data_IF_685283969552
#
_entry.id   IF_685283969552
#
_cell.length_a   1.000
_cell.length_b   1.000
_cell.length_c   1.000
_cell.angle_alpha   90.00
_cell.angle_beta   90.00
_cell.angle_gamma   90.00
#
_symmetry.space_group_name_H-M   'P 1'
#
loop_
_entity.id
_entity.type
_entity.pdbx_description
1 polymer ?
#
# COMPACT_ATOMS: atom_id res chain seq x y z
N UNK A 1 -5.22 10.36 36.33
CA UNK A 1 -6.75 10.59 36.32
C UNK A 1 -7.07 9.79 38.08
N UNK A 2 -8.01 10.10 38.80
CA UNK A 2 -8.16 9.72 39.96
C UNK A 2 -9.36 8.51 39.37
N UNK A 3 -8.78 7.18 39.76
CA UNK A 3 -9.13 5.90 38.99
C UNK A 3 -10.02 5.44 40.92
N UNK A 4 -11.08 4.92 40.52
CA UNK A 4 -11.52 3.97 41.46
C UNK A 4 -11.70 2.87 42.24
N UNK A 5 -10.61 1.89 41.46
CA UNK A 5 -9.75 0.84 42.04
C UNK A 5 -9.49 0.68 43.00
N UNK A 6 -8.77 -0.76 43.64
CA UNK A 6 -7.74 -0.84 44.49
C UNK A 6 -6.51 -0.81 44.00
N UNK A 7 -5.16 0.03 44.19
CA UNK A 7 -3.74 -0.19 43.35
C UNK A 7 -3.02 -1.58 43.17
N UNK A 8 -2.53 -1.53 42.47
CA UNK A 8 -1.95 -2.25 41.76
C UNK A 8 -0.72 -2.39 42.46
N UNK A 9 0.10 -3.53 42.56
CA UNK A 9 1.49 -3.57 43.45
C UNK A 9 2.66 -2.61 42.74
N UNK A 10 2.57 -2.93 41.21
CA UNK A 10 3.68 -1.97 40.08
C UNK A 10 3.07 -0.89 40.68
N UNK A 11 1.94 -0.12 40.75
CA UNK A 11 1.23 1.04 41.00
C UNK A 11 1.79 1.62 42.29
N UNK A 12 2.20 0.79 43.20
CA UNK A 12 2.51 1.12 44.70
C UNK A 12 4.51 1.48 44.34
N UNK A 13 5.00 0.47 43.88
CA UNK A 13 6.16 0.70 43.57
C UNK A 13 6.48 2.19 42.73
N UNK A 14 6.20 2.43 42.00
CA UNK A 14 6.34 3.61 40.80
C UNK A 14 5.66 4.90 41.85
N UNK A 15 4.50 5.26 42.02
CA UNK A 15 3.57 6.19 43.08
C UNK A 15 4.37 6.40 44.58
N UNK A 16 4.31 5.37 45.25
CA UNK A 16 4.26 5.28 46.45
C UNK A 16 3.17 5.76 46.99
N UNK A 17 2.95 5.03 48.37
CA UNK A 17 1.84 4.67 49.18
C UNK A 17 1.15 6.62 48.97
N UNK A 18 2.34 7.47 49.50
CA UNK A 18 1.29 8.74 49.37
C UNK A 18 1.00 9.32 48.32
N UNK A 19 1.41 9.29 46.78
CA UNK A 19 0.42 9.49 45.94
C UNK A 19 -1.06 9.17 45.94
N UNK A 20 -0.81 7.49 45.71
CA UNK A 20 -1.74 6.38 45.84
C UNK A 20 -2.71 6.78 46.75
N UNK A 21 -2.84 7.46 48.25
CA UNK A 21 -3.95 7.93 48.90
C UNK A 21 -4.11 9.10 48.76
N UNK A 22 -3.34 9.77 47.90
CA UNK A 22 -4.37 10.95 47.36
C UNK A 22 -5.35 10.99 46.10
N UNK A 23 -5.14 9.85 45.67
CA UNK A 23 -5.75 9.35 44.67
C UNK A 23 -5.15 9.23 43.07
N UNK A 24 -4.27 9.31 42.98
CA UNK A 24 -3.24 9.03 41.51
C UNK A 24 -3.08 7.56 41.48
N UNK A 25 -3.72 7.67 39.92
CA UNK A 25 -3.39 6.21 39.30
C UNK A 25 -2.92 6.33 37.56
N UNK A 26 -1.74 5.00 37.63
CA UNK A 26 -1.45 5.23 36.06
C UNK A 26 -2.43 5.34 34.84
N UNK A 27 -2.94 5.94 34.36
CA UNK A 27 -3.35 6.05 33.32
C UNK A 27 -3.76 4.64 31.79
N UNK A 28 -2.33 3.98 31.94
CA UNK A 28 -2.10 3.18 31.36
C UNK A 28 -1.70 1.85 32.14
N UNK A 29 -2.87 1.21 32.02
CA UNK A 29 -2.77 -0.12 32.57
C UNK A 29 -3.18 -1.28 31.19
N UNK A 30 -1.45 -1.19 30.60
CA UNK A 30 -1.46 -2.73 29.40
C UNK A 30 -1.88 -3.41 30.28
N UNK A 31 -3.34 -4.13 30.66
CA UNK A 31 -3.79 -5.57 31.30
C UNK A 31 -2.74 -6.52 30.03
N UNK A 32 -1.69 -6.74 30.60
CA UNK A 32 -0.98 -7.72 30.12
C UNK A 32 -1.31 -9.01 30.51
N UNK A 33 -2.79 -9.16 30.12
CA UNK A 33 -3.85 -10.56 31.25
C UNK A 33 -4.00 -11.85 29.72
N UNK A 34 -3.74 -11.41 28.47
CA UNK A 34 -3.73 -12.40 27.42
C UNK A 34 -2.61 -11.93 26.43
N UNK A 35 -1.86 -13.23 25.71
CA UNK A 35 -0.88 -12.69 25.10
C UNK A 35 -1.66 -12.31 23.59
N UNK A 36 -1.97 -10.81 23.59
CA UNK A 36 -1.97 -10.55 22.14
C UNK A 36 -1.69 -10.57 20.83
N UNK A 37 -1.44 -12.13 20.42
CA UNK A 37 -0.87 -12.59 19.18
C UNK A 37 -1.39 -11.31 18.03
N UNK A 38 -0.94 -10.08 18.23
CA UNK A 38 -1.17 -9.81 17.20
C UNK A 38 -0.53 -10.35 15.80
N UNK A 39 -1.40 -11.18 14.89
CA UNK A 39 -0.84 -11.64 13.76
C UNK A 39 -0.74 -10.59 12.77
N UNK A 40 0.41 -9.60 12.33
CA UNK A 40 0.48 -8.80 11.49
C UNK A 40 0.81 -9.44 10.48
N UNK A 41 0.34 -9.52 9.16
CA UNK A 41 0.16 -9.64 8.29
C UNK A 41 1.44 -10.33 7.45
N UNK A 42 2.44 -10.98 7.15
CA UNK A 42 3.81 -11.46 6.97
C UNK A 42 4.87 -11.40 8.22
N UNK A 43 4.09 -11.66 9.81
CA UNK A 43 4.92 -11.91 11.22
C UNK A 43 4.40 -12.81 11.36
N UNK A 44 4.07 -13.97 10.94
CA UNK A 44 3.81 -15.17 11.43
C UNK A 44 5.45 -15.31 12.87
N UNK A 45 5.48 -15.40 13.74
CA UNK A 45 5.98 -15.56 14.92
C UNK A 45 7.43 -16.83 14.00
N UNK A 46 7.94 -16.69 12.97
CA UNK A 46 8.90 -17.64 12.51
C UNK A 46 9.60 -18.48 13.73
N UNK A 47 9.78 -19.15 14.04
CA UNK A 47 10.72 -19.98 15.39
C UNK A 47 12.11 -19.02 15.49
N UNK A 48 11.91 -18.42 16.22
CA UNK A 48 12.62 -17.44 16.95
C UNK A 48 14.27 -18.16 17.04
N UNK A 49 14.55 -18.27 15.66
CA UNK A 49 15.97 -18.78 15.07
C UNK A 49 16.63 -17.47 16.33
N UNK A 50 17.58 -17.68 16.97
CA UNK A 50 18.62 -16.86 18.14
C UNK A 50 19.70 -16.75 16.82
N UNK A 51 19.91 -15.94 15.95
CA UNK A 51 20.81 -15.78 15.05
C UNK A 51 21.73 -15.03 15.65
N UNK A 52 22.65 -15.57 16.40
CA UNK A 52 23.87 -14.74 16.70
C UNK A 52 24.59 -13.61 15.71
N UNK A 53 24.63 -12.82 16.65
CA UNK A 53 25.24 -11.47 15.34
C UNK A 53 26.74 -11.40 15.23
N UNK A 54 27.33 -12.79 15.99
CA UNK A 54 28.36 -12.65 15.67
C UNK A 54 28.77 -13.43 14.73
N UNK A 55 27.76 -14.65 14.18
CA UNK A 55 27.97 -15.73 13.11
C UNK A 55 27.95 -15.03 11.88
N UNK A 56 26.99 -14.07 11.51
CA UNK A 56 26.65 -13.43 10.37
C UNK A 56 28.34 -12.76 10.34
N UNK A 57 28.89 -11.88 11.13
CA UNK A 57 29.52 -11.33 11.48
C UNK A 57 31.12 -12.07 10.75
N UNK A 58 30.89 -13.40 11.20
CA UNK A 58 32.13 -14.25 10.58
C UNK A 58 31.94 -14.69 9.29
N UNK A 59 30.93 -14.75 9.05
CA UNK A 59 30.54 -15.57 7.52
C UNK A 59 31.21 -14.39 6.70
N UNK A 60 30.56 -12.84 7.16
CA UNK A 60 30.80 -11.96 6.04
C UNK A 60 32.46 -11.28 5.93
N UNK A 61 33.16 -11.66 6.99
CA UNK A 61 34.70 -11.40 7.29
C UNK A 61 35.00 -12.65 6.27
N UNK A 62 34.97 -13.38 6.10
CA UNK A 62 35.14 -14.86 5.52
C UNK A 62 34.74 -14.43 3.67
N UNK A 63 33.87 -14.26 3.95
CA UNK A 63 33.06 -13.70 2.59
C UNK A 63 34.23 -12.76 1.71
N UNK A 64 34.33 -11.61 2.25
CA UNK A 64 35.66 -10.78 1.81
C UNK A 64 36.40 -10.97 2.07
N UNK A 65 37.21 -12.31 2.31
CA UNK A 65 38.89 -12.68 1.67
C UNK A 65 38.94 -13.91 0.74
N UNK A 66 37.95 -14.43 0.88
CA UNK A 66 37.77 -15.98 0.05
C UNK A 66 36.85 -16.18 -0.84
N UNK A 67 36.00 -15.65 -0.50
CA UNK A 67 34.24 -15.97 -1.49
C UNK A 67 34.66 -14.80 -3.34
N UNK A 68 34.84 -15.48 -3.93
CA UNK A 68 34.87 -15.15 -5.55
C UNK A 68 33.33 -13.85 -5.47
N UNK A 69 33.64 -12.70 -5.13
CA UNK A 69 32.50 -11.35 -4.95
C UNK A 69 31.40 -11.47 -6.52
N UNK A 70 32.20 -11.84 -7.33
CA UNK A 70 31.40 -11.76 -8.62
C UNK A 70 30.72 -12.94 -9.05
N UNK A 71 30.59 -14.30 -8.49
CA UNK A 71 29.53 -15.32 -8.34
C UNK A 71 28.61 -14.99 -7.41
N UNK A 72 28.16 -14.71 -6.50
CA UNK A 72 27.25 -14.20 -5.83
C UNK A 72 25.87 -14.25 -6.95
N UNK A 73 25.02 -14.85 -6.27
CA UNK A 73 23.67 -14.85 -6.51
C UNK A 73 23.07 -13.62 -6.07
N UNK A 74 23.28 -11.65 -6.70
CA UNK A 74 22.99 -10.81 -6.37
C UNK A 74 22.66 -10.57 -7.49
N UNK A 75 21.37 -9.31 -7.81
CA UNK A 75 21.11 -8.27 -8.61
C UNK A 75 21.80 -7.36 -8.24
N UNK A 76 22.57 -6.64 -7.18
CA UNK A 76 23.63 -5.89 -6.98
C UNK A 76 24.99 -5.76 -7.23
N UNK A 77 25.66 -5.45 -7.83
CA UNK A 77 27.21 -5.84 -7.21
C UNK A 77 27.51 -5.73 -6.01
N UNK A 78 27.88 -6.37 -5.14
CA UNK A 78 28.69 -6.89 -3.80
C UNK A 78 30.34 -6.50 -3.91
N UNK A 79 30.27 -5.35 -2.72
CA UNK A 79 31.85 -4.97 -2.89
C UNK A 79 32.23 -5.45 -1.35
N UNK A 80 33.67 -5.67 -1.23
CA UNK A 80 34.34 -5.29 -0.29
C UNK A 80 33.92 -4.82 1.20
N UNK A 81 34.18 -3.07 0.88
CA UNK A 81 33.26 -1.89 1.85
C UNK A 81 32.07 -2.77 2.04
N UNK A 82 31.16 -2.83 0.98
CA UNK A 82 29.63 -2.80 1.74
C UNK A 82 30.10 -4.41 2.42
N UNK A 83 30.39 -5.17 2.55
CA UNK A 83 30.12 -6.39 3.34
C UNK A 83 30.41 -6.12 4.53
N UNK A 84 32.12 -4.96 4.77
CA UNK A 84 32.33 -4.13 6.16
C UNK A 84 31.27 -3.76 6.74
N UNK A 85 30.41 -3.02 5.62
CA UNK A 85 29.66 -1.95 6.49
C UNK A 85 27.89 -2.77 6.77
N UNK A 86 28.45 -3.63 6.04
CA UNK A 86 27.20 -4.75 6.30
C UNK A 86 26.78 -5.75 7.78
N UNK A 87 28.11 -5.99 7.93
CA UNK A 87 28.78 -6.75 9.38
C UNK A 87 28.93 -5.69 10.26
N UNK A 88 29.10 -4.66 10.28
CA UNK A 88 28.55 -3.32 11.45
C UNK A 88 27.12 -2.94 11.82
N UNK A 89 26.31 -3.39 10.48
CA UNK A 89 25.10 -3.44 10.77
C UNK A 89 23.93 -4.62 11.14
N UNK A 90 25.05 -5.49 11.46
CA UNK A 90 24.59 -6.62 11.71
C UNK A 90 23.16 -7.22 12.60
N UNK A 91 23.41 -6.33 13.80
CA UNK A 91 22.48 -6.38 14.79
C UNK A 91 21.29 -6.06 14.14
N UNK A 92 21.18 -4.49 13.47
CA UNK A 92 20.04 -3.51 13.06
C UNK A 92 19.04 -4.14 12.01
N UNK A 93 19.91 -5.30 11.28
CA UNK A 93 19.04 -5.92 10.16
C UNK A 93 18.51 -7.65 11.45
N UNK A 94 19.10 -8.51 11.78
CA UNK A 94 18.47 -9.10 13.04
C UNK A 94 17.69 -9.01 13.34
N UNK A 95 17.27 -7.38 14.09
CA UNK A 95 16.21 -6.87 14.67
C UNK A 95 14.85 -6.56 13.87
N UNK A 96 15.09 -6.75 12.46
CA UNK A 96 13.93 -6.41 11.35
C UNK A 96 14.51 -5.37 10.77
N UNK A 97 14.91 -4.16 11.05
CA UNK A 97 15.74 -3.23 10.96
C UNK A 97 16.54 -3.90 9.22
N UNK A 98 17.36 -2.83 8.96
CA UNK A 98 18.19 -3.04 7.40
C UNK A 98 16.85 -2.55 6.04
N UNK A 99 17.98 -2.27 5.00
CA UNK A 99 17.40 -2.10 3.61
C UNK A 99 17.03 -3.57 3.05
N UNK A 100 16.44 -3.59 2.07
CA UNK A 100 15.83 -4.87 1.44
C UNK A 100 17.29 -5.36 0.86
N UNK A 101 18.14 -4.70 0.13
CA UNK A 101 19.70 -4.79 -0.76
C UNK A 101 20.40 -5.23 0.35
N UNK A 102 20.19 -5.22 1.57
CA UNK A 102 21.45 -5.70 2.61
C UNK A 102 20.84 -6.98 3.20
N UNK A 103 19.28 -7.42 3.03
CA UNK A 103 19.01 -8.76 3.22
C UNK A 103 19.43 -9.36 2.09
N UNK A 104 19.34 -9.01 0.65
CA UNK A 104 19.76 -9.59 -0.66
C UNK A 104 21.11 -9.92 -0.51
N UNK A 105 22.01 -8.92 -0.19
CA UNK A 105 23.21 -9.14 -0.64
C UNK A 105 23.73 -10.55 0.92
N UNK A 106 22.71 -10.41 2.05
CA UNK A 106 23.08 -11.59 3.20
C UNK A 106 23.03 -12.83 2.68
N UNK A 107 21.22 -13.00 1.94
CA UNK A 107 20.69 -14.29 1.30
C UNK A 107 22.06 -14.48 0.31
N UNK A 108 22.34 -13.90 -0.53
CA UNK A 108 23.46 -14.11 -2.00
C UNK A 108 24.52 -14.86 -0.76
N UNK A 109 25.42 -14.11 -0.19
CA UNK A 109 26.37 -14.98 0.67
C UNK A 109 26.27 -16.40 1.53
N UNK A 110 25.05 -16.48 2.26
CA UNK A 110 24.47 -17.53 2.46
C UNK A 110 24.22 -18.67 1.19
N UNK A 111 23.42 -18.49 0.31
CA UNK A 111 23.08 -19.29 -0.86
C UNK A 111 24.44 -20.17 -1.43
N UNK A 112 25.10 -18.97 -1.76
CA UNK A 112 26.68 -19.10 -2.24
C UNK A 112 27.65 -20.48 -1.36
N UNK A 113 27.52 -19.92 0.20
CA UNK A 113 27.84 -21.29 1.14
C UNK A 113 27.14 -22.21 0.98
N UNK A 114 26.01 -22.53 1.02
CA UNK A 114 24.87 -23.45 1.07
C UNK A 114 25.69 -24.55 -0.70
N UNK A 115 25.74 -23.79 -1.43
CA UNK A 115 25.76 -24.12 -2.30
C UNK A 115 27.35 -25.44 -3.05
N UNK A 116 28.09 -24.49 -2.49
CA UNK A 116 29.52 -24.88 -2.50
C UNK A 116 30.17 -25.76 -1.21
N UNK A 117 29.39 -26.19 -0.45
CA UNK A 117 29.18 -27.37 1.22
C UNK A 117 30.20 -26.68 2.00
N UNK A 118 30.83 -25.67 1.68
CA UNK A 118 32.17 -24.73 2.30
C UNK A 118 31.75 -24.45 3.43
N UNK A 119 30.58 -24.20 4.33
CA UNK A 119 30.00 -24.31 5.40
C UNK A 119 31.09 -23.93 7.06
N UNK A 120 31.58 -25.76 6.90
CA UNK A 120 32.83 -26.13 7.84
C UNK A 120 33.66 -25.28 7.53
N UNK A 121 34.12 -24.49 6.99
CA UNK A 121 35.63 -23.88 6.31
C UNK A 121 35.69 -22.66 6.80
N UNK A 122 34.31 -22.04 6.98
CA UNK A 122 34.45 -20.43 8.06
C UNK A 122 34.54 -20.76 9.53
N UNK A 123 35.44 -19.87 9.76
CA UNK A 123 36.44 -19.89 11.15
C UNK A 123 35.15 -19.20 11.75
N UNK A 124 34.28 -20.11 12.07
CA UNK A 124 33.07 -19.13 13.51
C UNK A 124 33.12 -19.58 14.89
N UNK A 125 32.78 -18.86 15.91
CA UNK A 125 32.71 -19.39 17.26
C UNK A 125 31.51 -20.35 17.22
N UNK A 126 30.70 -20.24 16.58
CA UNK A 126 29.38 -20.74 16.86
C UNK A 126 29.24 -21.81 15.51
N UNK A 127 28.69 -22.54 16.07
CA UNK A 127 28.48 -24.31 14.98
C UNK A 127 27.53 -23.49 13.63
N UNK A 128 28.13 -24.14 12.49
CA UNK A 128 27.50 -23.58 11.29
C UNK A 128 27.41 -24.83 10.39
N UNK A 129 26.13 -25.24 11.03
CA UNK A 129 25.33 -26.73 10.50
C UNK A 129 24.89 -25.97 9.40
N UNK A 130 24.30 -27.44 8.26
CA UNK A 130 23.63 -26.86 6.76
C UNK A 130 22.26 -26.78 7.37
N UNK A 131 21.67 -27.14 7.89
CA UNK A 131 19.98 -27.16 8.53
C UNK A 131 20.04 -25.69 8.86
N UNK A 132 21.06 -25.25 9.86
CA UNK A 132 20.94 -23.36 10.34
C UNK A 132 21.27 -23.04 9.17
N UNK A 133 22.08 -23.14 8.25
CA UNK A 133 22.25 -22.36 7.14
C UNK A 133 20.62 -22.42 6.11
N UNK A 134 19.92 -23.49 6.20
CA UNK A 134 19.46 -23.44 5.47
C UNK A 134 17.92 -22.49 6.47
N UNK A 135 17.60 -22.71 7.39
CA UNK A 135 16.74 -21.63 8.99
C UNK A 135 17.04 -20.50 8.38
N UNK A 136 18.21 -19.88 8.29
CA UNK A 136 18.61 -18.63 8.12
C UNK A 136 18.79 -18.00 6.67
N UNK A 137 18.41 -18.56 5.59
CA UNK A 137 18.05 -18.61 4.56
C UNK A 137 16.37 -18.73 4.42
N UNK A 138 15.84 -19.44 4.82
CA UNK A 138 14.17 -19.23 4.73
C UNK A 138 13.78 -17.74 5.31
N UNK A 139 14.60 -17.50 6.67
CA UNK A 139 14.30 -16.11 7.39
C UNK A 139 14.71 -15.35 6.68
N UNK A 140 15.69 -15.10 5.76
CA UNK A 140 16.03 -14.34 5.09
C UNK A 140 14.94 -13.91 3.68
N UNK A 141 14.21 -15.07 3.10
CA UNK A 141 13.69 -15.17 1.88
C UNK A 141 12.44 -14.74 2.20
N UNK A 142 11.84 -14.96 3.21
CA UNK A 142 10.61 -14.18 3.67
C UNK A 142 10.81 -12.54 3.79
N UNK A 143 11.50 -12.42 4.22
CA UNK A 143 12.06 -10.74 4.40
C UNK A 143 12.39 -10.43 2.79
N UNK A 144 12.74 -10.98 1.77
CA UNK A 144 13.00 -10.56 0.19
C UNK A 144 11.60 -10.04 -0.16
N UNK A 145 11.35 -9.00 -0.80
CA UNK A 145 10.55 -8.95 -1.98
C UNK A 145 10.17 -10.35 -2.89
N UNK A 146 9.00 -10.82 -2.34
CA UNK A 146 8.80 -12.13 -3.55
C UNK A 146 9.73 -11.60 -5.30
N UNK A 147 10.19 -12.52 -5.06
CA UNK A 147 10.63 -12.69 -6.96
C UNK A 147 9.20 -12.92 -7.51
N UNK A 148 9.17 -11.40 -8.22
CA UNK A 148 7.86 -11.36 -9.39
C UNK A 148 8.00 -12.39 -10.30
N UNK A 149 6.88 -13.13 -10.65
CA UNK A 149 7.08 -13.83 -11.73
C UNK A 149 6.58 -13.56 -13.14
N UNK A 150 8.13 -12.92 -13.52
CA UNK A 150 8.04 -12.36 -14.73
C UNK A 150 7.52 -13.61 -16.10
N UNK A 151 6.30 -13.30 -16.48
CA UNK A 151 5.80 -13.78 -17.53
C UNK A 151 6.23 -13.08 -18.87
N UNK A 152 6.55 -14.08 -19.94
CA UNK A 152 6.74 -13.48 -21.30
C UNK A 152 5.31 -13.11 -21.94
N UNK A 153 5.27 -11.54 -22.34
CA UNK A 153 4.31 -11.06 -22.37
C UNK A 153 3.16 -11.54 -23.96
N UNK A 154 4.35 -12.58 -24.60
CA UNK A 154 4.07 -12.96 -26.13
C UNK A 154 4.36 -14.39 -25.82
N UNK A 155 3.61 -15.54 -25.83
CA UNK A 155 1.81 -15.22 -26.32
C UNK A 155 0.77 -14.60 -25.39
N UNK A 156 1.20 -15.09 -23.92
CA UNK A 156 0.04 -15.29 -22.78
C UNK A 156 -0.58 -14.29 -22.81
N UNK A 157 0.03 -12.69 -22.41
CA UNK A 157 -1.20 -11.55 -22.48
C UNK A 157 -1.70 -11.42 -23.45
N UNK A 158 -1.38 -11.64 -24.46
CA UNK A 158 -1.88 -11.57 -25.95
C UNK A 158 -3.40 -12.28 -25.44
N UNK A 159 -3.18 -13.86 -25.38
CA UNK A 159 -4.00 -14.34 -25.54
C UNK A 159 -5.63 -13.97 -24.62
N UNK A 160 -4.82 -13.38 -23.27
CA UNK A 160 -5.70 -12.75 -22.45
C UNK A 160 -6.35 -11.41 -22.75
N UNK A 161 -5.73 -10.25 -23.76
CA UNK A 161 -6.60 -9.41 -24.30
C UNK A 161 -7.26 -9.81 -25.29
N UNK A 162 -7.00 -10.71 -25.84
CA UNK A 162 -8.03 -10.57 -27.18
C UNK A 162 -9.10 -11.33 -26.79
N UNK A 163 -9.21 -12.47 -25.69
CA UNK A 163 -10.14 -12.87 -25.15
C UNK A 163 -11.27 -12.13 -24.48
N UNK A 164 -10.85 -11.02 -23.66
CA UNK A 164 -11.51 -9.76 -23.09
C UNK A 164 -12.29 -8.93 -24.41
N UNK A 165 -11.19 -8.71 -25.31
CA UNK A 165 -11.56 -7.64 -26.29
C UNK A 165 -13.12 -8.66 -27.24
N UNK A 166 -12.80 -10.13 -27.38
CA UNK A 166 -13.56 -11.01 -27.50
C UNK A 166 -14.91 -10.71 -27.46
N UNK A 167 -14.92 -11.10 -26.25
CA UNK A 167 -16.13 -11.60 -24.97
C UNK A 167 -17.09 -10.26 -24.74
N UNK A 168 -16.28 -8.97 -24.67
CA UNK A 168 -16.65 -7.74 -24.75
C UNK A 168 -17.50 -7.24 -26.18
N UNK A 169 -16.98 -7.58 -27.47
CA UNK A 169 -17.27 -7.01 -28.29
C UNK A 169 -18.64 -8.10 -28.83
N UNK A 170 -18.68 -9.57 -28.42
CA UNK A 170 -19.48 -10.12 -29.11
C UNK A 170 -20.62 -9.97 -27.70
N UNK A 171 -20.48 -9.76 -26.64
CA UNK A 171 -21.65 -9.26 -25.62
C UNK A 171 -22.17 -8.25 -25.84
N UNK A 172 -21.38 -6.78 -26.35
CA UNK A 172 -21.87 -5.66 -26.70
C UNK A 172 -22.85 -5.99 -28.23
N UNK A 173 -22.67 -6.63 -29.19
CA UNK A 173 -23.09 -7.40 -30.28
C UNK A 173 -24.32 -7.38 -30.35
N UNK A 174 -24.05 -8.98 -28.82
CA UNK A 174 -25.66 -9.64 -28.56
C UNK A 174 -26.35 -8.83 -27.64
N UNK A 175 -25.97 -7.37 -26.96
CA UNK A 175 -26.66 -6.66 -26.43
C UNK A 175 -27.82 -5.61 -27.61
N UNK A 176 -26.89 -5.23 -28.26
CA UNK A 176 -27.17 -4.42 -29.55
C UNK A 176 -28.28 -4.67 -30.60
N UNK A 177 -28.59 -6.25 -30.44
CA UNK A 177 -29.46 -6.69 -31.20
C UNK A 177 -30.86 -6.72 -30.34
N UNK A 178 -30.70 -6.72 -29.10
CA UNK A 178 -32.28 -6.80 -28.51
C UNK A 178 -32.23 -5.01 -27.93
N UNK A 179 -31.01 -4.22 -27.93
CA UNK A 179 -31.72 -2.51 -27.38
C UNK A 179 -31.17 -1.77 -28.55
N UNK A 180 -31.46 -0.73 -29.05
CA UNK A 180 -31.48 -0.08 -29.87
C UNK A 180 -30.24 1.27 -29.13
N UNK A 181 -29.88 2.05 -29.78
CA UNK A 181 -28.88 2.63 -29.21
C UNK A 181 -29.67 3.59 -28.87
N UNK A 182 -29.42 4.58 -27.46
CA UNK A 182 -30.69 5.56 -27.41
C UNK A 182 -29.70 7.13 -27.76
N UNK A 183 -29.83 7.29 -28.85
CA UNK A 183 -30.29 8.03 -29.71
C UNK A 183 -31.16 9.23 -30.19
N UNK A 184 -30.48 10.55 -29.84
CA UNK A 184 -32.58 11.38 -29.77
C UNK A 184 -32.57 11.68 -31.73
N UNK A 185 -33.40 12.28 -31.86
CA UNK A 185 -33.91 12.44 -33.03
C UNK A 185 -33.34 13.51 -33.69
N UNK A 186 -33.16 13.99 -35.23
CA UNK A 186 -32.13 14.85 -35.79
C UNK A 186 -32.17 16.31 -35.30
N UNK A 187 -31.17 17.19 -35.01
CA UNK A 187 -31.32 18.43 -34.37
C UNK A 187 -31.96 19.54 -35.33
N UNK A 188 -32.56 19.84 -34.47
CA UNK A 188 -33.53 21.15 -35.21
C UNK A 188 -33.55 22.55 -34.33
N UNK A 189 -33.05 23.88 -34.85
CA UNK A 189 -32.59 24.89 -34.14
C UNK A 189 -33.71 25.32 -33.62
N UNK A 190 -35.05 25.19 -33.96
CA UNK A 190 -36.13 25.86 -33.01
C UNK A 190 -36.56 25.33 -32.08
N UNK A 191 -36.23 23.73 -31.26
CA UNK A 191 -36.14 23.34 -30.77
C UNK A 191 -35.36 22.65 -29.46
N UNK A 192 -35.59 22.98 -28.64
CA UNK A 192 -34.10 22.30 -27.78
C UNK A 192 -35.10 21.42 -26.59
N UNK A 193 -35.08 20.12 -26.42
CA UNK A 193 -35.64 19.16 -25.68
C UNK A 193 -35.22 19.76 -24.21
N UNK A 194 -36.41 19.20 -23.14
CA UNK A 194 -36.73 19.43 -21.87
C UNK A 194 -36.79 17.84 -21.30
N UNK A 195 -35.77 17.47 -20.26
CA UNK A 195 -34.65 17.74 -20.35
C UNK A 195 -33.55 17.80 -20.99
N UNK A 196 -32.68 18.43 -21.37
CA UNK A 196 -31.27 18.21 -22.08
C UNK A 196 -30.53 17.44 -21.36
N UNK A 197 -30.12 16.35 -21.21
CA UNK A 197 -29.23 15.32 -20.63
C UNK A 197 -28.28 15.38 -21.37
N UNK A 198 -26.82 15.47 -20.94
CA UNK A 198 -25.62 14.79 -21.42
C UNK A 198 -25.42 13.59 -21.36
N UNK A 199 -24.94 12.53 -22.24
CA UNK A 199 -24.40 11.60 -22.23
C UNK A 199 -24.03 11.12 -20.64
N UNK A 200 -23.93 9.63 -19.89
CA UNK A 200 -24.10 9.56 -18.65
C UNK A 200 -22.93 9.37 -18.12
N UNK A 201 -21.66 10.17 -18.82
CA UNK A 201 -20.77 10.20 -18.28
C UNK A 201 -19.92 11.34 -18.18
N UNK A 202 -21.00 12.50 -18.52
CA UNK A 202 -20.74 13.88 -18.29
C UNK A 202 -22.01 14.48 -17.61
N UNK A 203 -22.98 13.31 -17.60
CA UNK A 203 -24.03 14.09 -16.52
C UNK A 203 -23.84 14.17 -15.24
N UNK A 204 -22.75 13.63 -14.65
CA UNK A 204 -22.90 13.87 -13.29
C UNK A 204 -21.49 15.49 -13.03
N UNK A 205 -21.16 15.43 -13.89
CA UNK A 205 -20.76 17.32 -14.11
C UNK A 205 -21.79 18.16 -14.40
N UNK A 206 -22.42 18.00 -15.10
CA UNK A 206 -23.71 18.40 -15.58
C UNK A 206 -24.48 19.14 -14.09
N UNK A 207 -24.50 17.87 -13.17
CA UNK A 207 -24.95 17.61 -12.00
C UNK A 207 -24.42 18.74 -11.47
N UNK A 208 -22.88 18.75 -11.37
CA UNK A 208 -22.38 19.45 -10.20
C UNK A 208 -22.53 21.20 -10.78
N UNK A 209 -22.74 21.08 -11.90
CA UNK A 209 -22.87 22.52 -12.23
C UNK A 209 -24.33 22.80 -11.89
N UNK A 210 -25.31 22.30 -11.75
CA UNK A 210 -26.51 22.67 -11.46
C UNK A 210 -26.30 22.76 -9.79
N UNK A 211 -26.18 22.44 -8.93
CA UNK A 211 -25.93 22.62 -8.01
C UNK A 211 -24.99 23.48 -7.08
N UNK A 212 -23.83 23.45 -7.42
CA UNK A 212 -22.63 24.70 -7.49
C UNK A 212 -23.55 25.70 -6.79
N UNK A 213 -22.95 26.36 -5.59
CA UNK A 213 -22.88 27.30 -5.34
C UNK A 213 -22.36 28.50 -5.45
N UNK A 214 -23.02 29.71 -5.51
CA UNK A 214 -22.23 30.80 -6.00
C UNK A 214 -21.60 31.65 -4.88
N UNK A 215 -19.95 31.73 -5.15
CA UNK A 215 -19.02 32.34 -4.56
C UNK A 215 -18.40 33.15 -4.84
N UNK A 216 -18.61 34.56 -4.77
CA UNK A 216 -18.10 36.02 -5.17
C UNK A 216 -18.56 35.93 -6.58
N UNK A 217 -17.43 36.32 -7.41
CA UNK A 217 -17.48 36.58 -9.04
C UNK A 217 -17.40 35.44 -10.03
N UNK A 218 -17.71 33.70 -8.76
CA UNK A 218 -17.73 32.64 -9.62
C UNK A 218 -19.18 32.65 -9.28
N UNK A 219 -19.44 32.11 -10.36
CA UNK A 219 -20.31 31.46 -10.57
C UNK A 219 -20.79 30.36 -10.88
N UNK A 220 -22.04 29.11 -10.40
CA UNK A 220 -22.43 27.65 -10.06
C UNK A 220 -21.56 27.21 -11.32
N UNK A 221 -21.92 28.02 -12.82
CA UNK A 221 -21.30 27.33 -13.99
C UNK A 221 -20.00 27.08 -14.02
N UNK A 222 -19.18 28.52 -13.51
CA UNK A 222 -18.04 28.30 -13.18
C UNK A 222 -17.23 27.41 -12.53
N UNK A 223 -17.74 27.17 -11.61
CA UNK A 223 -16.96 26.14 -10.19
C UNK A 223 -17.72 24.59 -10.77
N UNK A 224 -18.14 24.18 -10.91
CA UNK A 224 -19.29 22.90 -11.37
C UNK A 224 -18.71 22.58 -12.43
N UNK A 225 -17.77 23.18 -13.51
CA UNK A 225 -18.15 22.77 -14.93
C UNK A 225 -16.63 22.98 -15.16
N UNK A 226 -15.80 23.75 -14.99
CA UNK A 226 -14.71 24.38 -15.33
C UNK A 226 -13.84 24.10 -14.08
N UNK A 227 -14.09 24.58 -12.71
CA UNK A 227 -12.81 24.67 -11.58
C UNK A 227 -12.95 23.45 -10.66
N UNK A 228 -13.95 22.99 -10.52
CA UNK A 228 -13.74 21.74 -9.75
C UNK A 228 -13.42 19.94 -10.85
N UNK A 229 -14.01 20.42 -11.91
CA UNK A 229 -13.18 19.07 -12.83
C UNK A 229 -11.78 19.39 -13.07
N UNK A 230 -11.57 20.57 -13.22
CA UNK A 230 -9.99 20.98 -13.37
C UNK A 230 -9.19 20.78 -11.78
N UNK A 231 -9.65 20.95 -10.77
CA UNK A 231 -8.93 20.46 -9.97
C UNK A 231 -8.48 19.11 -9.33
N UNK A 232 -9.66 18.90 -9.99
CA UNK A 232 -9.90 17.02 -10.24
C UNK A 232 -8.72 16.38 -10.66
N UNK A 233 -8.59 17.12 -11.89
CA UNK A 233 -7.84 16.31 -13.16
C UNK A 233 -5.87 17.22 -12.30
N UNK A 234 -5.76 18.25 -11.74
CA UNK A 234 -4.70 19.03 -11.26
C UNK A 234 -4.30 17.99 -9.73
N UNK A 235 -5.43 17.35 -9.13
CA UNK A 235 -5.14 16.60 -8.15
C UNK A 235 -4.41 15.11 -8.23
N UNK A 236 -4.94 14.77 -9.52
CA UNK A 236 -4.59 13.06 -10.27
C UNK A 236 -3.50 13.78 -10.65
N UNK A 237 -2.60 14.38 -11.54
CA UNK A 237 -1.45 14.82 -11.87
C UNK A 237 -0.50 15.10 -10.83
N UNK A 238 -0.92 15.62 -9.84
CA UNK A 238 -0.43 16.07 -8.33
C UNK A 238 0.11 14.83 -7.76
N UNK A 239 -0.77 13.72 -7.31
CA UNK A 239 -0.71 12.86 -6.67
C UNK A 239 1.15 11.81 -6.43
N UNK A 240 1.87 12.07 -7.66
CA UNK A 240 3.01 11.55 -7.39
C UNK A 240 4.25 12.75 -6.47
N UNK A 241 3.69 13.96 -6.26
CA UNK A 241 4.55 15.06 -5.98
C UNK A 241 3.99 14.90 -4.48
N UNK A 242 2.69 15.40 -4.45
CA UNK A 242 1.79 15.74 -2.99
C UNK A 242 1.22 14.22 -1.99
N UNK A 243 1.92 13.10 -2.55
CA UNK A 243 1.26 11.75 -1.77
C UNK A 243 2.16 11.74 -0.61
N UNK A 244 3.61 11.95 -0.56
CA UNK A 244 4.48 11.60 0.87
C UNK A 244 4.08 12.93 1.69
N UNK A 245 3.73 13.78 1.33
CA UNK A 245 2.75 14.76 2.34
C UNK A 245 1.39 14.71 2.56
N UNK A 246 0.76 13.79 1.79
CA UNK A 246 -0.95 13.99 1.82
C UNK A 246 -0.87 12.51 3.32
N UNK A 247 0.33 11.75 3.02
CA UNK A 247 0.63 10.66 4.10
C UNK A 247 1.12 10.68 5.24
N UNK A 248 0.75 12.27 6.05
CA UNK A 248 1.07 12.74 7.29
C UNK A 248 1.09 11.84 8.09
N UNK A 249 0.15 10.74 8.56
CA UNK A 249 0.20 9.83 9.29
C UNK A 249 1.78 8.84 9.47
N UNK A 250 2.41 8.45 8.66
CA UNK A 250 3.24 7.95 8.23
C UNK A 250 4.78 8.71 9.29
N UNK A 251 5.70 7.41 9.52
CA UNK A 251 6.30 7.61 10.74
C UNK A 251 7.55 7.99 10.41
N UNK A 252 7.73 7.68 8.66
CA UNK A 252 9.54 7.48 8.21
C UNK A 252 8.69 8.04 6.93
N UNK A 253 9.29 9.37 6.85
CA UNK A 253 8.96 10.61 5.92
C UNK A 253 10.12 10.21 4.69
N UNK A 254 10.90 9.78 4.94
CA UNK A 254 12.43 9.67 4.19
C UNK A 254 12.16 8.73 3.13
N UNK A 255 11.40 7.45 3.48
CA UNK A 255 10.69 6.32 2.34
C UNK A 255 10.16 7.21 1.38
N UNK A 256 9.71 6.49 0.26
CA UNK A 256 9.05 6.58 -1.19
C UNK A 256 7.47 6.11 0.02
N UNK A 257 6.37 6.71 -0.73
CA UNK A 257 4.70 6.02 -0.43
C UNK A 257 4.95 4.42 -1.04
N UNK A 258 4.19 3.61 -0.39
CA UNK A 258 4.25 2.12 -0.86
C UNK A 258 3.75 2.26 -1.85
N UNK A 259 3.75 0.90 -2.88
CA UNK A 259 2.62 0.98 -4.19
C UNK A 259 1.41 0.24 -3.85
N UNK A 260 1.36 -0.21 -2.16
CA UNK A 260 0.10 -1.26 -1.78
C UNK A 260 -0.83 0.35 -1.59
N UNK A 261 -2.14 -0.01 -1.97
CA UNK A 261 -3.36 0.75 -1.12
C UNK A 261 -3.48 1.09 0.07
N UNK A 262 -2.82 0.10 1.07
CA UNK A 262 -2.65 0.01 2.46
C UNK A 262 -1.61 0.82 2.87
N UNK A 263 -0.61 1.13 1.52
CA UNK A 263 0.60 1.82 2.13
C UNK A 263 0.05 3.39 2.06
N UNK A 264 -1.16 3.77 1.49
CA UNK A 264 -1.52 5.11 1.15
C UNK A 264 -3.19 5.53 1.62
N UNK A 265 -3.75 4.85 2.69
CA UNK A 265 -4.88 5.40 3.39
C UNK A 265 -5.38 6.46 3.01
N UNK A 266 -4.60 8.13 3.16
CA UNK A 266 -5.19 9.20 3.09
C UNK A 266 -5.35 8.97 1.32
N UNK A 267 -4.54 9.38 0.40
CA UNK A 267 -4.65 9.48 -0.83
C UNK A 267 -6.00 8.30 -1.51
N UNK A 268 -5.55 7.27 -0.60
CA UNK A 268 -7.03 6.21 -1.65
C UNK A 268 -8.05 7.02 -1.19
N UNK A 269 -8.52 7.14 0.38
CA UNK A 269 -9.89 7.72 1.03
C UNK A 269 -10.56 8.72 0.27
N UNK A 270 -9.13 9.85 0.03
CA UNK A 270 -9.92 10.98 -0.57
C UNK A 270 -9.89 11.00 -2.37
N UNK A 271 -9.44 9.67 -3.29
CA UNK A 271 -9.28 9.29 -4.21
C UNK A 271 -10.85 8.56 -4.46
N UNK A 272 -11.08 7.41 -3.52
CA UNK A 272 -12.47 6.65 -3.32
C UNK A 272 -13.59 7.73 -3.07
N UNK A 273 -13.40 8.80 -2.23
CA UNK A 273 -14.11 10.17 -1.90
C UNK A 273 -14.77 10.69 -2.81
N UNK A 274 -14.11 11.21 -3.94
CA UNK A 274 -14.05 11.76 -4.87
C UNK A 274 -14.75 11.23 -6.14
N UNK A 275 -14.36 9.77 -6.74
CA UNK A 275 -14.77 8.68 -7.63
C UNK A 275 -16.29 8.67 -6.95
N UNK A 276 -16.34 7.99 -5.52
CA UNK A 276 -17.97 8.40 -5.06
C UNK A 276 -18.53 9.22 -5.25
N UNK A 277 -18.15 10.35 -5.20
CA UNK A 277 -19.22 11.40 -5.21
C UNK A 277 -19.42 12.00 -6.90
N UNK A 278 -18.57 11.37 -7.86
CA UNK A 278 -19.12 11.56 -8.79
C UNK A 278 -19.81 10.74 -9.35
N UNK A 279 -19.72 9.25 -8.66
CA UNK A 279 -20.79 8.00 -9.19
C UNK A 279 -21.86 8.27 -8.74
N UNK A 280 -22.39 9.31 -7.84
CA UNK A 280 -23.53 9.46 -7.08
C UNK A 280 -24.16 10.90 -7.86
N UNK A 281 -23.17 11.53 -8.12
CA UNK A 281 -23.75 12.98 -9.41
C UNK A 281 -24.64 12.93 -10.40
N UNK A 282 -23.67 11.40 -11.42
CA UNK A 282 -23.95 10.65 -12.12
C UNK A 282 -25.48 9.96 -11.78
N UNK A 283 -25.54 9.14 -10.73
CA UNK A 283 -27.06 8.40 -10.38
C UNK A 283 -27.78 10.12 -10.63
N UNK A 284 -27.78 10.34 -9.82
CA UNK A 284 -28.75 11.58 -9.56
C UNK A 284 -29.41 12.55 -10.77
N UNK A 285 -28.00 12.66 -11.65
CA UNK A 285 -28.33 13.80 -13.17
C UNK A 285 -29.36 12.80 -13.60
N UNK A 286 -28.71 11.21 -13.81
CA UNK A 286 -29.33 10.47 -14.49
C UNK A 286 -31.08 10.11 -14.07
N UNK A 287 -30.92 9.33 -13.01
CA UNK A 287 -32.41 9.26 -12.95
C UNK A 287 -33.42 9.96 -11.86
N UNK A 288 -32.86 11.55 -11.23
CA UNK A 288 -33.60 11.94 -10.16
C UNK A 288 -33.54 13.42 -10.87
N UNK A 289 -32.99 13.56 -12.45
CA UNK A 289 -33.45 14.92 -12.83
C UNK A 289 -34.51 14.59 -13.86
N UNK A 290 -35.66 15.16 -13.55
CA UNK A 290 -36.75 15.95 -14.35
C UNK A 290 -36.82 17.00 -15.54
N UNK A 291 -37.98 17.60 -15.79
CA UNK A 291 -38.60 18.74 -16.67
C UNK A 291 -37.76 19.86 -15.81
N UNK A 292 -36.88 20.99 -16.64
CA UNK A 292 -36.43 22.02 -16.29
C UNK A 292 -35.50 21.80 -14.92
N UNK A 293 -34.89 20.70 -15.38
CA UNK A 293 -33.77 19.87 -14.56
C UNK A 293 -34.50 19.82 -12.40
N UNK A 294 -36.06 20.66 -12.77
CA UNK A 294 -36.32 19.46 -11.22
C UNK A 294 -36.15 18.04 -10.64
N UNK A 295 -36.04 18.01 -9.24
CA UNK A 295 -36.04 16.90 -8.74
C UNK A 295 -37.39 16.12 -8.76
N UNK A 296 -37.02 14.70 -9.19
CA UNK A 296 -38.07 13.73 -9.61
C UNK A 296 -38.21 12.47 -9.08
N UNK A 297 -39.05 11.74 -8.20
CA UNK A 297 -38.34 9.88 -7.85
C UNK A 297 -38.88 9.36 -9.01
N UNK A 298 -37.36 8.47 -9.16
CA UNK A 298 -37.79 7.91 -10.79
C UNK A 298 -39.15 6.83 -10.92
N UNK A 299 -39.69 6.55 -9.80
CA UNK A 299 -40.59 5.38 -9.51
C UNK A 299 -42.02 5.85 -8.97
N UNK A 300 -42.04 7.29 -9.64
CA UNK A 300 -43.46 7.70 -9.53
C UNK A 300 -43.80 8.05 -10.68
#
# INVERSE_FOLDING_TARGET
MKGGGDPNQNELDVLGEEQIAKGWRLSCQIAVTQDIEVEVPGYEVAEAIQIEPGLIRDVLAYAAEKIPLRKLPSTQKITVKRLKDLSNRTEAILEGGGDPTDVEALYAVFSYLAKDHKAQQVPTRFELTDEKIQKILEAFAKRLPAEEEEIITYPYFLYVAFTILFLLTAGLGIYSVFRDAPLEEPATPSFTPNPEKAPWYFVGIQELLAISPNIGPFTSVAIGGVIAPTLFILFLLAIPYIEPYLEFWRKDKSKPVGRRLRDRPVTTALFTLLVGTAIVLIIIGEYFRGPQWEWVIPWQ
#
